data_IF_645615244060
#
_entry.id   IF_645615244060
#
_cell.length_a   1.000
_cell.length_b   1.000
_cell.length_c   1.000
_cell.angle_alpha   90.00
_cell.angle_beta   90.00
_cell.angle_gamma   90.00
#
_symmetry.space_group_name_H-M   'P 1'
#
loop_
_entity.id
_entity.type
_entity.pdbx_description
1 polymer ?
#
# COMPACT_ATOMS: atom_id res chain seq x y z
N UNK A 1 -24.76 -10.93 -7.06
CA UNK A 1 -24.96 -10.51 -5.89
C UNK A 1 -23.42 -9.58 -6.32
N UNK A 2 -23.78 -8.14 -5.19
CA UNK A 2 -22.58 -7.67 -5.06
C UNK A 2 -21.62 -8.24 -4.07
N UNK A 3 -20.02 -8.63 -4.15
CA UNK A 3 -19.65 -8.78 -3.57
C UNK A 3 -19.37 -8.39 -1.58
N UNK A 4 -20.27 -9.00 -1.04
CA UNK A 4 -19.82 -8.09 0.71
C UNK A 4 -18.43 -7.66 0.88
N UNK A 5 -18.18 -6.74 1.50
CA UNK A 5 -16.97 -6.41 1.93
C UNK A 5 -15.74 -7.42 2.82
N UNK A 6 -15.03 -7.55 2.58
CA UNK A 6 -14.51 -8.89 3.44
C UNK A 6 -14.12 -8.26 5.29
N UNK A 7 -13.96 -9.29 6.00
CA UNK A 7 -13.82 -8.89 7.38
C UNK A 7 -12.33 -8.10 7.29
N UNK A 8 -11.88 -7.52 8.49
CA UNK A 8 -10.55 -7.67 8.81
C UNK A 8 -9.88 -8.92 8.48
N UNK A 9 -8.77 -8.90 7.99
CA UNK A 9 -7.86 -10.03 8.06
C UNK A 9 -7.44 -10.66 9.18
N UNK A 10 -7.41 -11.86 9.09
CA UNK A 10 -6.35 -12.60 9.99
C UNK A 10 -5.20 -12.52 10.54
N UNK A 11 -4.40 -11.55 11.45
CA UNK A 11 -3.41 -10.90 11.61
C UNK A 11 -2.63 -11.65 12.96
N UNK A 12 -3.68 -12.76 13.82
CA UNK A 12 -3.28 -12.68 15.15
C UNK A 12 -1.28 -13.29 15.48
N UNK A 13 -0.72 -13.55 14.48
CA UNK A 13 0.49 -13.85 14.26
C UNK A 13 1.67 -12.88 14.44
N UNK A 14 1.12 -11.43 13.98
CA UNK A 14 2.05 -10.29 14.16
C UNK A 14 2.20 -10.06 15.34
N UNK A 15 3.54 -9.52 15.73
CA UNK A 15 3.92 -9.04 17.43
C UNK A 15 4.09 -10.00 18.12
N UNK A 16 3.95 -11.44 17.67
CA UNK A 16 4.14 -12.66 18.68
C UNK A 16 5.04 -13.65 17.96
N UNK A 17 5.86 -14.40 18.71
CA UNK A 17 6.62 -15.65 18.51
C UNK A 17 7.53 -15.43 17.42
N UNK A 18 7.93 -16.17 16.34
CA UNK A 18 8.68 -15.66 15.30
C UNK A 18 8.24 -14.04 15.19
N UNK A 19 7.26 -13.33 14.86
CA UNK A 19 6.98 -11.96 14.26
C UNK A 19 6.79 -11.23 15.60
N UNK A 20 7.81 -11.22 16.47
CA UNK A 20 7.86 -9.81 17.32
C UNK A 20 7.93 -9.10 17.24
N UNK A 21 8.99 -8.62 16.51
CA UNK A 21 9.90 -7.85 16.13
C UNK A 21 8.87 -6.98 14.13
N UNK A 22 7.64 -7.73 14.23
CA UNK A 22 7.16 -7.40 13.19
C UNK A 22 6.02 -6.09 13.66
N UNK A 23 5.70 -5.19 12.76
CA UNK A 23 4.65 -4.68 13.27
C UNK A 23 3.36 -5.13 13.09
N UNK A 24 2.69 -5.01 14.42
CA UNK A 24 1.36 -5.35 14.78
C UNK A 24 0.16 -4.48 14.11
N UNK A 25 -0.72 -4.56 13.38
CA UNK A 25 -1.51 -3.81 13.01
C UNK A 25 -2.16 -2.63 14.31
N UNK A 26 -2.04 -1.31 13.59
CA UNK A 26 -2.71 -0.20 14.90
C UNK A 26 -3.46 0.47 13.66
N UNK A 27 -3.68 1.68 14.48
CA UNK A 27 -4.77 2.77 14.34
C UNK A 27 -4.82 3.25 12.97
N UNK A 28 -3.75 3.63 12.47
CA UNK A 28 -3.10 3.38 11.17
C UNK A 28 -3.26 2.71 10.39
N UNK A 29 -3.16 1.19 10.13
CA UNK A 29 -3.20 0.15 9.29
C UNK A 29 -4.89 0.39 9.06
N UNK A 30 -5.72 0.43 10.36
CA UNK A 30 -7.26 0.35 10.13
C UNK A 30 -7.57 1.30 9.39
N UNK A 31 -7.04 3.03 9.55
CA UNK A 31 -7.53 3.58 9.11
C UNK A 31 -7.04 3.60 7.45
N UNK A 32 -6.57 2.98 7.31
CA UNK A 32 -5.74 2.42 5.59
C UNK A 32 -6.98 1.89 5.21
N UNK A 33 -7.02 0.50 6.23
CA UNK A 33 -8.26 -0.42 5.49
C UNK A 33 -9.54 0.23 5.25
N UNK A 34 -9.98 1.13 6.20
CA UNK A 34 -10.98 1.34 6.07
C UNK A 34 -11.35 2.75 5.02
N UNK A 35 -9.97 3.00 4.56
CA UNK A 35 -10.40 4.08 3.09
C UNK A 35 -10.34 2.97 1.88
N UNK A 36 -9.78 1.92 1.78
CA UNK A 36 -10.10 0.70 0.94
C UNK A 36 -11.34 0.04 1.11
N UNK A 37 -12.16 -0.09 1.89
CA UNK A 37 -13.34 -0.47 2.69
C UNK A 37 -14.51 1.04 1.76
N UNK A 38 -14.10 2.02 1.71
CA UNK A 38 -15.02 2.94 1.58
C UNK A 38 -14.91 2.88 -0.29
N UNK A 39 -13.77 2.60 -0.77
CA UNK A 39 -13.68 2.47 -2.37
C UNK A 39 -13.58 1.12 -2.95
N UNK A 40 -14.22 0.35 -1.99
CA UNK A 40 -14.14 -1.09 -2.78
C UNK A 40 -14.51 -1.43 -3.88
N UNK A 41 -15.89 -0.48 -4.39
CA UNK A 41 -16.59 -0.65 -5.60
C UNK A 41 -15.62 -0.64 -6.75
N UNK A 42 -14.87 0.80 -6.42
CA UNK A 42 -14.45 1.67 -7.36
C UNK A 42 -12.99 1.10 -7.45
N UNK A 43 -12.57 0.34 -6.49
CA UNK A 43 -11.17 -0.64 -6.62
C UNK A 43 -11.86 -2.10 -7.74
N UNK A 44 -12.80 -2.77 -7.35
CA UNK A 44 -13.28 -3.63 -8.32
C UNK A 44 -13.51 -3.41 -9.59
N UNK A 45 -14.15 -1.95 -9.63
CA UNK A 45 -14.31 -1.73 -11.31
C UNK A 45 -12.93 -1.23 -11.94
N UNK A 46 -12.02 -0.81 -11.38
CA UNK A 46 -10.61 -0.38 -12.12
C UNK A 46 -10.05 -1.96 -12.05
N UNK A 47 -10.59 -3.06 -11.90
CA UNK A 47 -9.92 -4.55 -12.45
C UNK A 47 -8.75 -4.03 -12.50
N UNK A 48 -7.74 -4.03 -11.15
CA UNK A 48 -6.49 -3.44 -11.55
C UNK A 48 -5.84 -5.03 -11.47
N UNK A 49 -4.19 -5.08 -12.60
CA UNK A 49 -3.79 -6.09 -12.86
C UNK A 49 -2.82 -6.18 -12.08
N UNK A 50 -2.06 -5.25 -11.43
CA UNK A 50 -1.01 -4.83 -10.16
C UNK A 50 -1.33 -4.65 -9.26
N UNK A 51 -1.22 -4.72 -8.02
CA UNK A 51 -1.02 -3.93 -6.32
C UNK A 51 0.13 -4.17 -5.66
N UNK A 52 0.90 -2.69 -5.57
CA UNK A 52 2.08 -3.44 -4.64
C UNK A 52 1.52 -2.53 -3.70
N UNK A 53 2.44 -3.01 -2.47
CA UNK A 53 2.28 -2.60 -1.34
C UNK A 53 4.02 -2.34 -0.72
N UNK A 54 4.15 -1.47 -0.41
CA UNK A 54 5.39 -0.38 0.25
C UNK A 54 5.83 -0.58 1.62
N UNK A 55 6.45 -1.57 2.20
CA UNK A 55 6.58 -1.78 4.14
C UNK A 55 5.41 -2.59 4.64
N UNK A 56 5.29 -3.66 3.75
CA UNK A 56 3.90 -4.36 4.36
C UNK A 56 3.98 -4.86 5.30
N UNK A 57 4.78 -5.11 6.15
CA UNK A 57 4.77 -5.26 7.73
C UNK A 57 3.93 -6.69 7.93
N UNK A 58 2.83 -6.62 8.96
CA UNK A 58 2.08 -8.18 8.93
C UNK A 58 1.53 -8.53 7.72
N UNK A 59 1.37 -7.58 6.73
CA UNK A 59 0.90 -7.90 5.38
C UNK A 59 -1.03 -7.52 5.62
N UNK A 60 -1.44 -7.29 6.81
CA UNK A 60 -2.78 -6.89 6.74
C UNK A 60 -3.22 -5.99 5.98
N UNK A 61 -3.05 -5.17 5.04
CA UNK A 61 -3.56 -3.88 4.21
C UNK A 61 -3.47 -4.94 3.01
N UNK A 62 -2.08 -5.20 2.49
CA UNK A 62 -2.38 -5.97 1.31
C UNK A 62 -3.68 -6.98 1.14
N UNK A 63 -3.72 -8.12 2.56
CA UNK A 63 -4.20 -9.54 2.32
C UNK A 63 -6.10 -8.74 1.94
N UNK A 64 -6.11 -7.61 2.78
CA UNK A 64 -7.70 -7.01 2.94
C UNK A 64 -8.04 -6.25 1.14
N UNK A 65 -6.97 -5.64 0.51
CA UNK A 65 -7.15 -5.21 -0.90
C UNK A 65 -7.51 -6.57 -1.33
N UNK A 66 -6.37 -7.75 -1.69
CA UNK A 66 -6.42 -8.72 -2.53
C UNK A 66 -7.72 -9.69 -2.09
N UNK A 67 -8.76 -9.40 -0.70
CA UNK A 67 -9.89 -9.90 -0.68
C UNK A 67 -10.80 -9.29 -1.39
N UNK A 68 -10.43 -7.91 -1.68
CA UNK A 68 -11.38 -6.61 -1.98
C UNK A 68 -11.14 -6.99 -3.79
N UNK A 69 -10.51 -7.32 -4.25
CA UNK A 69 -10.09 -7.12 -5.64
C UNK A 69 -10.71 -8.59 -6.19
N UNK A 70 -9.74 -9.47 -5.67
CA UNK A 70 -9.97 -10.80 -5.77
C UNK A 70 -8.37 -11.73 -6.76
N UNK A 71 -8.75 -12.71 -6.95
CA UNK A 71 -7.44 -13.25 -7.62
C UNK A 71 -6.85 -13.10 -8.74
N UNK A 72 -7.43 -12.14 -9.50
CA UNK A 72 -7.52 -11.96 -10.88
C UNK A 72 -6.03 -10.45 -10.96
N UNK A 73 -5.50 -10.71 -9.86
CA UNK A 73 -4.56 -9.13 -9.70
C UNK A 73 -3.34 -9.72 -9.37
N UNK A 74 -2.03 -9.25 -9.43
CA UNK A 74 -0.87 -9.66 -8.70
C UNK A 74 -0.59 -8.86 -7.56
N UNK A 75 -1.23 -9.48 -6.07
CA UNK A 75 -0.47 -8.28 -4.89
C UNK A 75 0.86 -8.65 -4.74
N UNK A 76 2.21 -7.68 -4.86
CA UNK A 76 3.33 -7.85 -4.39
C UNK A 76 3.48 -6.85 -3.38
N UNK A 77 4.47 -7.05 -2.31
CA UNK A 77 4.45 -6.52 -1.08
C UNK A 77 5.98 -6.20 -1.11
N UNK A 78 6.68 -5.54 -0.62
CA UNK A 78 8.21 -5.18 -0.47
C UNK A 78 8.41 -4.73 1.38
N UNK A 79 9.22 -5.00 1.74
CA UNK A 79 9.70 -5.09 2.97
C UNK A 79 10.89 -5.36 3.11
N UNK A 80 12.12 -4.37 4.00
CA UNK A 80 13.47 -4.48 4.55
C UNK A 80 13.29 -5.78 5.28
N UNK A 81 12.44 -5.71 6.19
CA UNK A 81 12.60 -6.90 7.69
C UNK A 81 12.18 -8.12 6.82
N UNK A 82 13.16 -9.10 6.58
CA UNK A 82 12.64 -10.43 6.49
C UNK A 82 11.78 -11.17 7.05
N UNK A 83 11.28 -10.89 8.44
CA UNK A 83 10.63 -11.05 9.16
C UNK A 83 9.48 -10.94 9.23
N UNK A 84 9.37 -9.56 9.05
CA UNK A 84 7.93 -9.13 8.05
C UNK A 84 7.03 -9.80 6.98
N UNK A 85 8.41 -9.85 6.13
CA UNK A 85 8.29 -10.93 4.45
C UNK A 85 7.30 -12.32 4.42
N UNK A 86 8.09 -13.34 5.91
CA UNK A 86 7.63 -14.31 6.23
C UNK A 86 6.31 -13.99 7.16
N UNK A 87 6.11 -12.68 7.79
CA UNK A 87 4.60 -13.08 8.06
C UNK A 87 3.56 -12.28 7.13
N UNK A 88 3.74 -11.49 5.80
CA UNK A 88 2.73 -11.25 5.33
C UNK A 88 2.46 -12.56 4.34
N UNK A 89 3.30 -13.33 3.97
CA UNK A 89 3.24 -14.51 3.33
C UNK A 89 2.40 -15.46 4.30
N UNK A 90 2.30 -15.70 5.74
CA UNK A 90 1.75 -16.31 6.18
C UNK A 90 0.05 -15.57 6.85
N UNK A 91 0.04 -14.59 6.50
CA UNK A 91 -1.25 -13.52 6.67
C UNK A 91 -1.79 -14.10 5.41
N UNK A 92 -1.12 -13.76 4.29
CA UNK A 92 -1.87 -14.48 3.39
C UNK A 92 -2.07 -15.46 3.16
N UNK A 93 -1.60 -16.74 3.82
CA UNK A 93 -2.13 -18.48 3.91
C UNK A 93 -3.37 -18.53 4.88
N UNK A 94 -2.73 -17.35 5.94
CA UNK A 94 -4.07 -17.38 7.02
C UNK A 94 -5.62 -17.17 6.14
N UNK A 95 -5.39 -16.22 5.45
CA UNK A 95 -6.96 -15.39 4.59
C UNK A 95 -7.12 -16.07 2.98
N UNK A 96 -6.26 -16.86 2.69
CA UNK A 96 -6.63 -17.51 1.46
C UNK A 96 -6.59 -16.58 0.52
N UNK A 97 -5.53 -15.76 0.25
CA UNK A 97 -5.29 -14.95 -0.53
C UNK A 97 -3.95 -15.16 -0.79
N UNK A 98 -3.84 -15.14 -2.05
CA UNK A 98 -2.67 -14.63 -3.04
C UNK A 98 -1.61 -13.31 -2.71
N UNK A 99 -0.34 -13.27 -1.91
CA UNK A 99 0.23 -11.87 -1.53
C UNK A 99 1.90 -12.47 -2.33
N UNK A 100 2.59 -11.43 -2.72
CA UNK A 100 4.67 -11.91 -3.36
C UNK A 100 4.97 -11.37 -2.62
N UNK A 101 5.44 -11.46 -1.24
CA UNK A 101 6.31 -10.84 -0.47
C UNK A 101 7.93 -10.72 -1.11
N UNK A 102 8.12 -9.95 -1.01
CA UNK A 102 9.77 -9.70 -1.81
C UNK A 102 10.67 -8.75 -0.76
N UNK A 103 12.02 -8.99 -0.52
CA UNK A 103 12.83 -8.78 0.71
C UNK A 103 13.43 -7.87 -0.02
N UNK A 104 13.72 -6.16 0.16
CA UNK A 104 13.81 -4.98 -0.40
C UNK A 104 13.85 -3.95 0.22
N UNK A 105 15.00 -3.04 -0.20
CA UNK A 105 14.96 -1.50 0.24
C UNK A 105 13.49 -1.21 -0.45
N UNK A 106 12.36 -0.39 -0.38
CA UNK A 106 11.63 -0.28 -0.94
C UNK A 106 10.93 -0.60 -1.93
N UNK A 107 11.60 -0.08 -3.49
CA UNK A 107 10.84 -1.13 -4.19
C UNK A 107 12.33 -1.59 -5.43
N UNK A 108 13.36 -1.53 -4.88
CA UNK A 108 15.17 -1.36 -5.54
C UNK A 108 14.90 -2.10 -6.69
N UNK A 109 14.60 -3.47 -5.90
CA UNK A 109 14.41 -5.20 -7.00
C UNK A 109 13.41 -5.30 -7.61
N UNK A 110 12.45 -4.39 -7.79
CA UNK A 110 11.19 -4.62 -8.63
C UNK A 110 11.46 -3.62 -10.02
N UNK A 111 12.76 -2.32 -10.04
CA UNK A 111 13.13 -1.43 -10.64
C UNK A 111 13.87 -2.16 -12.04
N UNK A 112 13.94 -1.73 -13.19
CA UNK A 112 12.95 -0.35 -13.46
C UNK A 112 11.54 -1.55 -14.16
N UNK A 113 11.85 -3.44 -14.21
CA UNK A 113 10.65 -3.83 -14.60
C UNK A 113 9.30 -3.49 -14.06
N UNK A 114 9.38 -3.00 -13.46
CA UNK A 114 7.39 -2.48 -12.62
C UNK A 114 6.70 -1.22 -13.08
N UNK A 115 7.98 -0.41 -13.47
CA UNK A 115 7.58 1.20 -14.35
C UNK A 115 6.47 1.36 -14.96
N UNK A 116 5.59 2.48 -14.38
CA UNK A 116 4.45 2.18 -15.17
C UNK A 116 3.31 1.03 -14.97
N UNK A 117 3.65 0.24 -14.41
CA UNK A 117 3.05 -0.97 -14.51
C UNK A 117 2.10 -1.23 -13.20
N UNK A 118 2.06 -0.12 -11.83
CA UNK A 118 1.35 -0.57 -11.02
C UNK A 118 0.01 0.38 -11.20
N UNK A 119 -0.85 -0.74 -10.38
CA UNK A 119 -1.94 -0.13 -10.70
C UNK A 119 -2.95 0.45 -9.51
N UNK A 120 -2.28 0.14 -8.65
CA UNK A 120 -2.84 0.22 -6.82
C UNK A 120 -1.43 0.21 -6.39
N UNK A 121 -1.24 1.72 -5.69
CA UNK A 121 0.20 1.65 -4.70
C UNK A 121 -0.18 1.49 -3.14
N UNK A 122 0.34 1.00 -2.39
CA UNK A 122 -0.08 1.52 -0.74
C UNK A 122 0.89 1.81 -0.53
N UNK A 123 1.16 3.05 0.85
CA UNK A 123 2.26 2.74 1.72
C UNK A 123 1.72 3.58 2.84
N UNK A 124 2.00 2.75 4.14
CA UNK A 124 1.98 3.13 5.55
C UNK A 124 3.58 3.22 6.09
N UNK A 125 4.03 4.87 5.47
CA UNK A 125 5.54 4.82 6.34
C UNK A 125 5.55 4.65 7.62
N UNK A 126 6.66 4.56 8.07
CA UNK A 126 6.95 5.08 9.47
C UNK A 126 7.02 6.61 9.85
N UNK A 127 6.29 6.62 10.58
CA UNK A 127 5.70 8.23 11.04
C UNK A 127 6.56 8.89 12.40
N UNK A 128 7.24 8.04 13.48
CA UNK A 128 7.70 8.13 14.46
C UNK A 128 8.97 9.11 14.15
N UNK A 129 9.02 10.33 14.54
CA UNK A 129 9.85 11.01 14.67
C UNK A 129 11.19 10.78 15.24
N UNK A 130 12.04 9.56 14.24
CA UNK A 130 13.32 10.00 14.92
C UNK A 130 13.95 10.96 14.45
N UNK A 131 15.48 11.31 15.00
CA UNK A 131 16.34 12.33 14.87
C UNK A 131 16.54 12.76 13.02
N UNK A 132 15.95 13.75 12.84
CA UNK A 132 15.65 14.65 11.95
C UNK A 132 16.66 13.91 10.55
N UNK A 133 17.95 13.06 10.88
CA UNK A 133 19.12 13.06 10.32
C UNK A 133 19.32 11.58 9.88
N UNK A 134 17.78 10.55 10.72
CA UNK A 134 17.92 9.44 10.19
C UNK A 134 17.20 9.44 9.10
N UNK A 135 15.54 9.90 9.41
CA UNK A 135 14.55 10.15 8.25
C UNK A 135 15.29 10.18 6.95
N UNK A 136 15.87 11.71 7.44
CA UNK A 136 16.73 12.02 6.11
C UNK A 136 17.66 11.55 4.92
N UNK A 137 18.42 10.40 6.21
CA UNK A 137 19.08 9.55 5.20
C UNK A 137 18.48 8.21 4.48
N UNK A 138 17.61 7.88 4.99
CA UNK A 138 16.10 6.93 4.91
C UNK A 138 15.75 7.36 3.74
N UNK A 139 15.42 8.67 3.30
CA UNK A 139 14.49 8.85 2.06
C UNK A 139 15.37 9.85 1.45
N UNK A 140 16.34 10.40 1.19
CA UNK A 140 17.37 11.08 0.19
C UNK A 140 17.82 10.72 -0.60
N UNK A 141 18.13 9.25 -0.56
CA UNK A 141 19.17 8.62 -1.22
C UNK A 141 18.70 7.35 -2.20
N UNK A 142 17.14 7.56 -2.08
CA UNK A 142 16.43 6.72 -2.69
C UNK A 142 15.86 7.07 -3.85
N UNK A 143 15.46 6.00 -4.54
CA UNK A 143 14.45 6.27 -6.04
C UNK A 143 13.37 6.72 -5.69
N UNK A 144 12.99 8.02 -4.62
CA UNK A 144 11.94 8.65 -4.86
C UNK A 144 11.35 9.03 -6.03
N UNK A 145 12.02 9.62 -7.06
CA UNK A 145 11.72 9.73 -8.68
C UNK A 145 10.70 8.93 -8.89
N UNK A 146 10.75 7.58 -9.00
CA UNK A 146 10.34 6.42 -9.64
C UNK A 146 9.17 6.06 -8.57
N UNK A 147 8.66 6.56 -7.27
CA UNK A 147 7.63 6.35 -6.21
C UNK A 147 7.24 7.76 -6.61
N UNK A 148 7.52 8.88 -7.17
CA UNK A 148 6.83 10.05 -7.45
C UNK A 148 6.41 9.68 -9.08
N UNK A 149 6.93 9.09 -9.86
CA UNK A 149 6.39 8.95 -10.90
C UNK A 149 5.37 7.46 -10.90
N UNK A 150 5.38 7.03 -10.63
CA UNK A 150 4.56 5.88 -10.47
C UNK A 150 3.19 6.29 -9.68
N UNK A 151 3.54 7.27 -8.73
CA UNK A 151 2.36 7.69 -7.40
C UNK A 151 1.53 8.99 -8.36
N UNK A 152 2.19 9.19 -9.41
CA UNK A 152 1.65 10.05 -11.03
C UNK A 152 0.77 9.13 -11.90
N UNK A 153 1.08 8.06 -12.01
CA UNK A 153 -0.11 7.05 -12.67
C UNK A 153 -1.41 6.14 -12.22
N UNK A 154 -0.51 5.45 -10.86
CA UNK A 154 -1.24 4.69 -10.37
C UNK A 154 -2.50 5.22 -8.94
N UNK A 155 -3.25 4.40 -8.38
CA UNK A 155 -4.61 4.76 -7.45
C UNK A 155 -3.91 4.49 -6.49
N UNK A 156 -3.11 5.91 -5.71
CA UNK A 156 -2.47 5.61 -4.94
C UNK A 156 -3.04 5.83 -3.25
N UNK A 157 -2.94 4.99 -2.37
CA UNK A 157 -3.57 5.30 -1.28
C UNK A 157 -2.17 4.80 -0.13
N UNK A 158 -2.84 6.27 0.76
CA UNK A 158 -1.49 6.47 1.50
C UNK A 158 -2.42 6.74 2.99
N UNK A 159 -1.80 6.17 3.82
CA UNK A 159 -1.98 6.63 5.27
C UNK A 159 -1.14 7.64 6.12
N UNK A 160 -1.47 8.36 6.46
CA UNK A 160 -0.27 9.81 6.21
C UNK A 160 -1.22 11.03 7.03
N UNK A 161 -1.45 11.26 8.63
CA UNK A 161 -1.60 12.20 9.14
C UNK A 161 -0.65 13.63 9.02
N UNK A 162 -1.20 14.98 8.30
CA UNK A 162 -0.20 16.16 8.13
C UNK A 162 -0.27 16.71 8.95
N UNK A 163 0.71 16.60 9.74
CA UNK A 163 1.21 18.01 10.45
C UNK A 163 2.48 18.87 9.74
N UNK A 164 1.88 20.40 8.95
CA UNK A 164 3.18 20.61 8.68
C UNK A 164 3.06 21.39 7.17
N UNK A 165 2.42 20.95 6.26
CA UNK A 165 2.35 21.10 5.01
C UNK A 165 0.91 21.82 4.98
N UNK A 166 0.87 23.05 4.57
CA UNK A 166 -0.63 24.17 3.95
C UNK A 166 -1.32 23.35 3.07
N UNK A 167 -2.87 23.88 2.92
CA UNK A 167 -3.83 23.46 2.10
C UNK A 167 -3.62 22.52 1.05
N UNK A 168 -4.76 21.91 1.14
CA UNK A 168 -5.53 20.91 -0.06
C UNK A 168 -5.06 19.89 -0.04
N UNK A 169 -5.20 18.66 0.30
CA UNK A 169 -4.52 17.64 -0.67
C UNK A 169 -5.97 16.63 0.16
N UNK A 170 -6.92 15.93 -1.08
CA UNK A 170 -7.74 14.87 -0.43
C UNK A 170 -7.24 14.02 -0.83
N UNK A 171 -7.55 13.00 -0.09
CA UNK A 171 -7.19 11.49 -0.35
C UNK A 171 -7.78 10.79 -1.96
N UNK A 172 -7.25 10.55 -1.93
CA UNK A 172 -6.47 9.90 -3.86
C UNK A 172 -5.98 11.42 -4.78
N UNK A 173 -4.90 10.60 -5.31
CA UNK A 173 -4.48 11.35 -6.84
C UNK A 173 -4.61 10.32 -8.05
N UNK A 174 -6.00 10.21 -7.87
CA UNK A 174 -6.51 9.30 -9.40
C UNK A 174 -6.26 9.70 -10.30
N UNK A 175 -5.60 9.97 -10.92
CA UNK A 175 -5.85 10.26 -12.71
C UNK A 175 -6.50 9.14 -13.68
N UNK A 176 -7.32 9.36 -14.29
CA UNK A 176 -8.05 8.25 -15.44
C UNK A 176 -7.16 8.19 -16.83
N UNK A 177 -6.28 7.13 -16.90
CA UNK A 177 -5.49 6.71 -18.15
C UNK A 177 -6.76 7.39 -19.13
N UNK A 178 -5.96 8.06 -19.81
CA UNK A 178 -6.38 8.63 -21.25
C UNK A 178 -6.79 9.81 -21.67
N UNK A 179 -7.83 10.53 -20.71
CA UNK A 179 -8.27 12.00 -21.44
C UNK A 179 -8.08 13.37 -21.31
N UNK A 180 -7.86 13.71 -21.95
CA UNK A 180 -7.54 15.44 -22.29
C UNK A 180 -8.14 16.21 -21.35
N UNK A 181 -7.66 17.37 -20.85
CA UNK A 181 -7.55 18.06 -19.40
C UNK A 181 -9.13 18.61 -19.75
N UNK A 182 -9.99 18.47 -19.23
CA UNK A 182 -11.31 18.80 -18.63
C UNK A 182 -11.58 20.15 -17.80
N UNK A 183 -10.92 21.72 -17.89
CA UNK A 183 -11.11 22.53 -17.61
C UNK A 183 -12.09 22.47 -16.22
N UNK A 184 -11.60 23.24 -15.08
CA UNK A 184 -11.91 23.09 -13.85
C UNK A 184 -13.57 24.56 -13.76
N UNK A 185 -14.63 24.37 -14.18
CA UNK A 185 -15.69 25.14 -14.02
C UNK A 185 -15.59 25.58 -12.40
N UNK A 186 -15.42 27.03 -12.33
CA UNK A 186 -15.68 27.44 -10.93
C UNK A 186 -16.93 28.05 -11.16
N UNK A 187 -17.46 27.70 -9.95
CA UNK A 187 -18.15 28.52 -9.24
C UNK A 187 -17.86 28.48 -7.32
#
# INVERSE_FOLDING_TARGET
MAAGIPPTPVYSHAGRGQFRDVYEPAEDSFLLIDALEKDAERLRTLSPCVCLEVGSGSGVVSAFLASVIGPSALFLCTDVNPAAAECTAKTASCNSVSLQPVITSLVDSLLPRLSGKVDVLLFNPPYVVTPSEEVGQLITGVNLEFIEEDIERSCMVISGWKQGYRSSLGWWKARPRGHRQIPAFGI
#
